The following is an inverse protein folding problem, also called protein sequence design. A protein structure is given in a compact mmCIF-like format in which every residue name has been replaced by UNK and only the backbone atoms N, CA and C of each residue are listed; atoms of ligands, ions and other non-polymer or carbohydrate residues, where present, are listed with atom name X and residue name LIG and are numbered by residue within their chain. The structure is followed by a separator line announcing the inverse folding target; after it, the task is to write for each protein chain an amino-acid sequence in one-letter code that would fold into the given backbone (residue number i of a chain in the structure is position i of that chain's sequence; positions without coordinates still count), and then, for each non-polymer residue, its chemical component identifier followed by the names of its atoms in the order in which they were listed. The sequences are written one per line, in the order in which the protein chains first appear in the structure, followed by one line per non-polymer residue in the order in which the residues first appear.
data_IF_234667808676
#
_entry.id   IF_234667808676
#
_cell.length_a   1.000
_cell.length_b   1.000
_cell.length_c   1.000
_cell.angle_alpha   90.00
_cell.angle_beta   90.00
_cell.angle_gamma   90.00
#
_symmetry.space_group_name_H-M   'P 1'
#
loop_
_entity.id
_entity.type
_entity.pdbx_description
1 polymer ?
#
# COMPACT_ATOMS: atom_id res chain seq x y z
N UNK A 1 -37.65 -17.40 -10.85
CA UNK A 1 -37.21 -17.80 -11.19
C UNK A 1 -35.83 -16.78 -10.65
N UNK A 2 -35.30 -17.61 -9.24
CA UNK A 2 -34.34 -16.61 -7.99
C UNK A 2 -32.96 -16.21 -8.83
N UNK A 3 -32.90 -15.07 -9.28
CA UNK A 3 -31.49 -14.56 -9.68
C UNK A 3 -30.52 -14.89 -8.18
N UNK A 4 -29.96 -16.10 -8.43
CA UNK A 4 -28.88 -15.75 -7.31
C UNK A 4 -27.59 -14.99 -7.51
N UNK A 5 -27.67 -13.91 -6.79
CA UNK A 5 -26.43 -13.51 -6.99
C UNK A 5 -25.65 -13.63 -5.53
N UNK A 6 -24.63 -14.88 -6.01
CA UNK A 6 -24.04 -14.78 -5.72
C UNK A 6 -22.89 -13.69 -5.42
N UNK A 7 -22.86 -12.70 -4.48
CA UNK A 7 -21.97 -11.82 -4.62
C UNK A 7 -20.17 -12.43 -3.81
N UNK A 8 -20.46 -12.34 -5.61
CA UNK A 8 -18.21 -12.95 -5.65
C UNK A 8 -17.69 -12.16 -5.11
N UNK A 9 -17.33 -12.50 -3.72
CA UNK A 9 -15.95 -12.01 -2.93
C UNK A 9 -15.20 -11.30 -3.83
N UNK A 10 -14.54 -10.27 -3.87
CA UNK A 10 -13.48 -9.50 -4.50
C UNK A 10 -12.81 -10.36 -4.53
N UNK A 11 -11.95 -10.88 -6.06
CA UNK A 11 -10.64 -11.45 -6.16
C UNK A 11 -9.69 -10.73 -5.70
N UNK A 12 -8.98 -11.49 -4.60
CA UNK A 12 -7.89 -10.81 -4.09
C UNK A 12 -6.35 -11.78 -4.36
N UNK A 13 -5.52 -11.17 -3.62
CA UNK A 13 -4.05 -12.17 -3.98
C UNK A 13 -3.64 -12.63 -2.48
N UNK A 14 -3.61 -13.77 -2.33
CA UNK A 14 -2.91 -14.96 -1.60
C UNK A 14 -1.68 -14.42 -0.76
N UNK A 15 -1.44 -14.77 0.57
CA UNK A 15 -0.36 -14.46 1.23
C UNK A 15 1.18 -14.63 0.50
N UNK A 16 0.89 -15.79 -0.03
CA UNK A 16 2.34 -16.37 -0.65
C UNK A 16 2.11 -15.38 -1.81
N UNK A 17 1.13 -15.36 -2.28
CA UNK A 17 1.25 -14.61 -3.94
C UNK A 17 1.92 -12.75 -3.94
N UNK A 18 1.33 -12.28 -2.69
CA UNK A 18 1.82 -10.96 -1.92
C UNK A 18 3.20 -11.05 -1.89
N UNK A 19 4.00 -12.44 -1.17
CA UNK A 19 5.40 -12.28 -0.84
C UNK A 19 6.06 -12.73 -2.16
N UNK A 20 5.03 -13.08 -2.61
CA UNK A 20 5.85 -13.47 -4.29
C UNK A 20 5.98 -12.38 -5.41
N UNK A 21 5.11 -11.35 -4.93
CA UNK A 21 5.02 -10.15 -5.41
C UNK A 21 6.41 -9.02 -5.06
N UNK A 22 6.57 -9.03 -3.69
CA UNK A 22 7.79 -8.21 -2.88
C UNK A 22 9.21 -8.98 -3.08
N UNK A 23 9.00 -10.44 -3.32
CA UNK A 23 10.42 -10.80 -2.99
C UNK A 23 10.66 -10.61 -4.92
N UNK A 24 10.07 -10.39 -5.96
CA UNK A 24 9.97 -10.18 -7.17
C UNK A 24 10.63 -8.53 -7.24
N UNK A 25 10.96 -8.01 -6.10
CA UNK A 25 11.03 -6.37 -6.94
C UNK A 25 12.54 -6.42 -6.55
N UNK A 26 13.57 -6.28 -7.93
CA UNK A 26 14.87 -5.93 -7.35
C UNK A 26 15.33 -5.06 -6.87
N UNK A 27 15.86 -5.03 -5.76
CA UNK A 27 16.46 -4.40 -4.42
C UNK A 27 17.42 -3.84 -5.02
N UNK A 28 18.34 -3.72 -6.14
CA UNK A 28 19.67 -3.43 -6.60
C UNK A 28 19.32 -1.78 -7.27
N UNK A 29 18.54 -1.66 -7.00
CA UNK A 29 18.42 -0.09 -8.15
C UNK A 29 17.46 0.37 -6.93
N UNK A 30 17.73 2.17 -6.97
CA UNK A 30 16.93 3.52 -6.37
C UNK A 30 15.24 2.96 -6.37
N UNK A 31 14.80 2.77 -7.84
CA UNK A 31 13.26 2.92 -8.21
C UNK A 31 13.08 1.60 -7.11
N UNK A 32 13.41 0.29 -6.93
CA UNK A 32 12.80 -0.88 -6.96
C UNK A 32 13.14 -0.66 -5.60
N UNK A 33 14.28 -0.57 -4.98
CA UNK A 33 14.07 0.13 -3.31
C UNK A 33 12.74 0.81 -2.88
N UNK A 34 12.45 1.82 -3.74
CA UNK A 34 11.18 3.31 -3.50
C UNK A 34 10.05 2.13 -3.50
N UNK A 35 9.78 1.66 -4.53
CA UNK A 35 8.83 1.24 -5.17
C UNK A 35 8.36 0.06 -3.76
N UNK A 36 9.56 -1.10 -3.42
CA UNK A 36 9.29 -1.80 -2.42
C UNK A 36 8.70 -1.44 -1.41
N UNK A 37 9.46 -0.62 -0.69
CA UNK A 37 8.34 0.00 0.34
C UNK A 37 6.96 0.84 0.22
N UNK A 38 7.08 1.20 -1.69
CA UNK A 38 5.26 1.93 -1.19
C UNK A 38 4.85 0.37 -1.20
N UNK A 39 5.04 -0.65 -1.98
CA UNK A 39 4.29 -1.95 -2.10
C UNK A 39 3.63 -2.80 -1.15
N UNK A 40 4.92 -2.44 -0.47
CA UNK A 40 4.70 -2.90 1.26
C UNK A 40 3.90 -2.30 2.48
N UNK A 41 3.63 -0.80 2.26
CA UNK A 41 2.71 -0.07 2.77
C UNK A 41 1.33 -0.07 2.53
N UNK A 42 1.20 -0.22 1.17
CA UNK A 42 -0.15 -1.01 1.00
C UNK A 42 -0.57 -2.32 0.96
N UNK A 43 0.72 -3.58 1.17
CA UNK A 43 -0.34 -4.59 1.16
C UNK A 43 -0.12 -4.83 2.73
N UNK A 44 0.67 -4.36 3.22
CA UNK A 44 0.70 -4.49 4.97
C UNK A 44 -0.20 -3.52 6.10
N UNK A 45 -0.48 -2.09 5.15
CA UNK A 45 -1.40 -1.54 6.09
C UNK A 45 -2.41 -1.19 5.19
N UNK A 46 -2.82 -1.81 4.22
CA UNK A 46 -4.38 -1.02 3.10
C UNK A 46 -4.22 0.24 2.74
N UNK A 47 -3.00 1.14 2.80
CA UNK A 47 -2.85 2.21 2.61
C UNK A 47 -3.61 2.72 0.76
N UNK A 48 -4.10 3.40 1.05
CA UNK A 48 -4.62 3.99 -0.99
C UNK A 48 -3.43 4.38 -0.95
N UNK A 49 -3.27 4.10 -2.77
CA UNK A 49 -2.37 5.09 -3.58
C UNK A 49 -2.20 6.89 -3.15
N UNK A 50 -3.58 7.61 -3.21
CA UNK A 50 -3.58 8.92 -2.34
C UNK A 50 -2.89 9.25 -1.42
N UNK A 51 -2.75 8.04 -0.33
CA UNK A 51 -2.44 8.18 0.77
C UNK A 51 -1.09 8.05 0.80
N UNK A 52 -0.31 7.03 0.11
CA UNK A 52 1.05 7.05 -0.02
C UNK A 52 1.63 7.99 -1.11
N UNK A 53 1.14 8.19 -1.76
CA UNK A 53 1.53 9.17 -2.51
C UNK A 53 1.78 10.71 -1.81
N UNK A 54 0.88 10.95 -0.91
CA UNK A 54 0.69 12.22 -0.34
C UNK A 54 1.35 12.30 1.27
N UNK A 55 1.92 11.04 1.78
CA UNK A 55 2.62 10.66 2.85
C UNK A 55 4.04 11.29 2.85
N UNK A 56 3.75 12.06 4.13
CA UNK A 56 4.84 13.27 4.64
C UNK A 56 5.64 12.78 5.98
N UNK A 57 7.29 13.20 5.80
CA UNK A 57 7.58 12.85 7.30
C UNK A 57 6.83 12.97 9.10
N UNK A 58 6.36 13.97 8.59
CA UNK A 58 5.20 14.66 9.79
C UNK A 58 4.48 13.50 10.48
N UNK A 59 3.73 12.84 9.65
CA UNK A 59 3.10 11.42 9.56
C UNK A 59 3.92 10.53 10.05
N UNK A 60 5.10 10.00 10.37
CA UNK A 60 5.49 9.20 10.98
C UNK A 60 6.21 9.33 12.14
N UNK A 61 5.82 8.95 13.70
CA UNK A 61 6.21 8.99 14.47
C UNK A 61 7.18 7.76 14.77
N UNK A 62 8.23 7.79 15.12
CA UNK A 62 9.29 6.61 15.18
C UNK A 62 9.15 6.31 16.30
N UNK A 63 9.11 7.46 17.51
CA UNK A 63 9.28 6.81 18.69
C UNK A 63 8.26 6.16 19.32
N UNK A 64 7.06 6.20 19.04
CA UNK A 64 5.59 5.61 19.35
C UNK A 64 5.44 4.68 17.98
N UNK A 65 6.11 4.48 17.18
CA UNK A 65 5.68 3.07 16.01
C UNK A 65 4.75 3.13 15.24
N UNK A 66 3.78 4.81 14.50
CA UNK A 66 2.95 4.67 14.81
C UNK A 66 2.82 6.25 13.34
N UNK A 67 1.67 5.55 11.98
CA UNK A 67 1.81 6.41 11.11
C UNK A 67 0.37 7.16 11.11
N UNK A 68 0.21 8.39 11.27
CA UNK A 68 -1.17 9.53 11.39
C UNK A 68 -1.16 10.12 10.12
N UNK A 69 -2.22 10.23 9.41
CA UNK A 69 -3.02 10.94 8.12
C UNK A 69 -3.57 11.20 8.16
N UNK A 70 -4.26 12.19 7.57
CA UNK A 70 -5.57 12.51 7.41
C UNK A 70 -5.96 12.19 5.73
N UNK A 71 -7.34 10.95 5.58
CA UNK A 71 -7.25 10.59 4.34
C UNK A 71 -7.65 10.87 3.24
N UNK A 72 -7.10 11.31 2.32
CA UNK A 72 -6.87 12.25 0.69
C UNK A 72 -8.64 12.07 0.15
N UNK A 73 -8.70 10.70 -0.16
CA UNK A 73 -10.24 10.73 -0.37
C UNK A 73 -11.61 10.62 0.59
N UNK A 74 -11.24 10.74 1.53
CA UNK A 74 -12.41 10.71 2.88
C UNK A 74 -12.28 11.80 3.76
N UNK A 75 -11.08 12.56 3.89
CA UNK A 75 -11.01 13.48 4.67
C UNK A 75 -11.00 12.77 5.96
N UNK A 76 -10.79 11.60 6.70
CA UNK A 76 -10.84 11.15 7.60
C UNK A 76 -9.69 11.31 8.51
N UNK A 77 -9.33 11.29 9.84
CA UNK A 77 -7.69 10.63 10.35
C UNK A 77 -7.81 9.42 10.46
N UNK A 78 -6.61 8.76 10.52
CA UNK A 78 -6.58 7.28 10.36
C UNK A 78 -4.61 7.43 11.12
N UNK A 79 -4.78 6.53 12.02
CA UNK A 79 -3.61 6.03 12.99
C UNK A 79 -3.46 4.40 12.48
N UNK A 80 -2.26 4.21 12.08
CA UNK A 80 -1.71 2.80 12.24
C UNK A 80 -0.90 2.36 12.58
N UNK A 81 -0.33 1.27 13.01
CA UNK A 81 1.09 0.60 13.66
C UNK A 81 2.44 1.31 12.59
N UNK A 82 2.95 1.53 12.57
CA UNK A 82 4.63 1.35 11.82
C UNK A 82 4.94 -0.15 11.94
N UNK A 83 4.76 -0.84 11.69
CA UNK A 83 5.44 -2.46 11.55
C UNK A 83 6.74 -2.40 11.17
N UNK A 84 7.34 -3.07 11.91
CA UNK A 84 9.27 -3.28 11.94
C UNK A 84 9.40 -3.60 10.34
N UNK A 85 8.84 -4.76 9.49
CA UNK A 85 9.06 -4.69 8.18
C UNK A 85 9.02 -3.37 7.28
N UNK A 86 7.69 -2.38 7.54
CA UNK A 86 7.59 -1.36 7.03
C UNK A 86 8.35 0.02 6.86
N UNK A 87 8.67 -0.04 8.79
CA UNK A 87 10.01 0.99 8.96
C UNK A 87 10.83 0.54 8.45
N UNK A 88 11.54 -0.05 8.51
CA UNK A 88 12.97 -0.54 7.61
C UNK A 88 12.91 -0.04 6.14
N UNK A 89 11.88 -0.76 5.48
CA UNK A 89 11.69 -0.44 4.41
C UNK A 89 11.55 1.10 3.57
N UNK A 90 10.93 1.94 4.57
CA UNK A 90 11.28 3.28 4.34
C UNK A 90 12.79 3.55 4.85
N UNK A 91 13.31 3.49 5.91
CA UNK A 91 14.31 3.81 6.29
C UNK A 91 15.40 3.77 5.22
N UNK A 92 15.60 1.99 4.66
CA UNK A 92 16.12 1.62 3.87
C UNK A 92 16.17 2.59 2.22
N UNK A 93 15.02 2.74 1.82
CA UNK A 93 14.56 4.07 0.96
C UNK A 93 15.22 5.18 1.22
N UNK A 94 14.81 5.82 2.45
CA UNK A 94 15.65 7.10 2.90
C UNK A 94 16.71 6.76 2.75
N UNK A 95 17.76 6.12 2.94
CA UNK A 95 19.21 6.08 3.06
C UNK A 95 19.83 6.20 1.89
N UNK A 96 19.01 5.13 1.29
CA UNK A 96 19.95 4.35 0.16
C UNK A 96 19.81 4.59 -1.24
N UNK A 97 18.43 5.26 -1.47
CA UNK A 97 17.71 5.41 -2.80
C UNK A 97 16.97 6.75 -2.76
N UNK A 98 16.32 7.50 -1.49
CA UNK A 98 15.91 8.96 -2.04
C UNK A 98 16.70 9.76 -2.45
N UNK A 99 16.52 10.71 -3.84
CA UNK A 99 17.40 11.24 -4.37
C UNK A 99 17.69 12.60 -3.16
N UNK A 100 18.41 13.45 -3.33
CA UNK A 100 18.45 15.31 -2.02
C UNK A 100 17.16 15.81 -2.92
N UNK A 101 16.40 16.57 -1.95
CA UNK A 101 15.49 17.47 -2.63
C UNK A 101 14.85 17.86 -1.13
N UNK A 102 14.37 19.04 -1.05
CA UNK A 102 13.49 19.77 0.03
C UNK A 102 12.22 19.62 -0.01
N UNK A 103 11.81 18.16 -0.78
CA UNK A 103 10.52 18.13 -0.63
C UNK A 103 10.25 17.27 0.79
N UNK A 104 8.98 17.60 1.66
CA UNK A 104 8.38 16.83 2.62
C UNK A 104 7.95 15.78 2.85
N UNK A 105 7.67 15.07 1.50
CA UNK A 105 7.03 13.52 1.11
C UNK A 105 8.24 12.89 1.37
N UNK A 106 7.78 11.76 1.58
CA UNK A 106 8.52 10.62 1.93
C UNK A 106 8.85 10.21 0.38
N UNK A 107 7.73 9.51 -0.10
CA UNK A 107 8.30 9.02 -1.59
C UNK A 107 8.35 10.28 -3.14
N UNK A 108 9.19 10.73 -3.25
CA UNK A 108 9.39 11.51 -4.71
C UNK A 108 10.03 10.02 -5.98
N UNK A 109 9.81 10.97 -7.07
CA UNK A 109 10.30 10.54 -8.33
C UNK A 109 11.39 10.72 -7.94
N UNK A 110 12.21 9.58 -8.87
CA UNK A 110 13.61 9.57 -9.22
C UNK A 110 14.24 10.23 -10.13
N UNK A 111 13.70 10.85 -11.29
CA UNK A 111 13.77 11.99 -11.94
C UNK A 111 13.27 13.38 -11.75
N UNK A 112 14.38 14.45 -11.94
CA UNK A 112 13.85 15.98 -11.63
C UNK A 112 12.26 16.47 -12.11
N UNK A 113 11.84 17.45 -11.32
CA UNK A 113 12.38 18.01 -10.49
C UNK A 113 12.19 17.79 -9.09
N UNK A 114 12.19 16.07 -8.60
CA UNK A 114 12.25 15.29 -7.37
C UNK A 114 10.87 15.42 -6.68
N UNK A 115 9.66 16.01 -7.42
CA UNK A 115 8.45 15.88 -6.84
C UNK A 115 7.75 14.80 -6.02
N UNK A 116 6.92 14.77 -5.10
CA UNK A 116 6.15 14.00 -4.77
C UNK A 116 5.37 13.09 -6.12
N UNK A 117 5.04 12.32 -5.82
CA UNK A 117 3.69 11.03 -6.98
C UNK A 117 2.92 12.05 -7.22
N UNK A 118 2.21 11.97 -7.86
CA UNK A 118 0.27 11.43 -8.39
C UNK A 118 0.22 10.43 -7.62
N UNK A 119 -1.26 10.24 -7.00
CA UNK A 119 -2.02 8.68 -6.87
C UNK A 119 -1.87 8.05 -8.16
N UNK A 120 -1.90 8.10 -9.18
CA UNK A 120 -1.94 7.10 -10.74
C UNK A 120 -0.58 6.85 -10.95
N UNK A 121 0.19 7.65 -10.43
CA UNK A 121 1.79 6.85 -10.94
C UNK A 121 1.83 5.81 -9.74
N UNK A 122 1.45 6.11 -8.82
CA UNK A 122 1.40 4.44 -7.68
C UNK A 122 0.82 3.91 -8.34
N UNK A 123 -0.62 3.90 -8.70
CA UNK A 123 -1.15 2.69 -8.81
C UNK A 123 -0.39 2.13 -10.04
N UNK A 124 0.13 2.88 -11.52
CA UNK A 124 0.73 2.39 -11.96
C UNK A 124 2.05 2.09 -11.91
N UNK A 125 2.68 2.29 -10.92
CA UNK A 125 4.13 0.78 -10.30
C UNK A 125 3.64 0.06 -10.20
N UNK A 126 2.60 -0.02 -8.87
CA UNK A 126 1.90 -1.26 -7.88
C UNK A 126 1.65 -2.58 -9.95
N UNK A 127 0.67 -1.93 -10.87
CA UNK A 127 0.40 -2.68 -11.57
C UNK A 127 1.61 -3.24 -12.39
N UNK A 128 2.81 -2.73 -12.70
CA UNK A 128 3.81 -2.79 -13.47
C UNK A 128 4.70 -4.30 -12.80
N UNK A 129 4.86 -4.26 -11.18
CA UNK A 129 5.44 -5.00 -10.38
C UNK A 129 4.33 -5.84 -10.28
N UNK A 130 3.45 -6.40 -10.15
CA UNK A 130 1.84 -7.08 -10.23
C UNK A 130 2.58 -7.90 -11.60
N UNK A 131 2.39 -6.98 -13.09
CA UNK A 131 2.57 -7.86 -14.23
C UNK A 131 3.82 -8.72 -14.45
N UNK A 132 5.16 -8.48 -13.75
CA UNK A 132 6.59 -8.61 -13.50
C UNK A 132 6.70 -10.16 -12.80
N UNK A 133 5.31 -10.21 -11.65
CA UNK A 133 5.88 -10.68 -10.37
C UNK A 133 5.83 -12.64 -10.58
N UNK A 134 5.07 -12.47 -12.01
CA UNK A 134 5.18 -13.99 -12.05
C UNK A 134 4.06 -14.66 -11.61
N UNK A 135 2.71 -13.85 -10.98
CA UNK A 135 1.90 -14.35 -10.31
C UNK A 135 0.84 -14.68 -11.45
N UNK A 136 -0.01 -15.74 -10.90
CA UNK A 136 -1.29 -16.08 -11.66
C UNK A 136 -2.41 -15.00 -11.63
N UNK A 137 -3.16 -14.39 -12.64
CA UNK A 137 -3.71 -12.98 -12.52
C UNK A 137 -5.27 -13.44 -13.12
N UNK A 138 -5.31 -14.69 -13.23
CA UNK A 138 -6.79 -14.96 -13.87
C UNK A 138 -8.13 -14.71 -12.72
N UNK A 139 -9.01 -13.94 -13.36
CA UNK A 139 -9.73 -13.46 -12.69
C UNK A 139 -9.60 -12.12 -11.47
N UNK A 140 -8.07 -11.42 -11.07
CA UNK A 140 -7.88 -10.77 -10.80
C UNK A 140 -7.27 -9.08 -11.44
N UNK A 141 -7.64 -8.11 -10.57
CA UNK A 141 -7.13 -6.93 -10.97
C UNK A 141 -5.86 -6.83 -10.69
N UNK A 142 -4.80 -6.11 -11.48
CA UNK A 142 -3.69 -5.57 -11.60
C UNK A 142 -3.59 -4.55 -11.12
N UNK A 143 -3.66 -3.84 -9.60
CA UNK A 143 -4.02 -2.46 -9.50
C UNK A 143 -3.89 -3.01 -7.64
N UNK A 144 -3.58 -1.51 -7.03
CA UNK A 144 -3.59 -1.34 -5.37
C UNK A 144 -4.64 -1.69 -4.92
N UNK A 145 -6.07 -1.28 -5.61
CA UNK A 145 -7.46 -1.48 -4.45
C UNK A 145 -7.53 -3.08 -4.59
N UNK A 146 -6.83 -3.78 -5.47
CA UNK A 146 -6.90 -5.66 -5.09
C UNK A 146 -5.96 -5.99 -4.28
N UNK A 147 -4.75 -5.09 -4.35
CA UNK A 147 -3.80 -5.76 -3.36
C UNK A 147 -4.16 -5.49 -1.79
N UNK A 148 -4.64 -4.03 -1.94
CA UNK A 148 -5.25 -3.69 -0.48
C UNK A 148 -6.85 -4.67 0.03
N UNK A 149 -7.25 -5.05 -0.92
CA UNK A 149 -8.53 -5.96 -0.79
C UNK A 149 -8.12 -7.02 -0.12
N UNK A 150 -6.68 -7.50 -0.43
CA UNK A 150 -5.87 -8.52 0.10
C UNK A 150 -5.31 -8.41 1.36
N UNK A 151 -5.39 -7.80 1.96
CA UNK A 151 -5.46 -7.11 2.76
C UNK A 151 -6.84 -7.80 3.92
N UNK A 152 -7.81 -6.63 3.42
CA UNK A 152 -9.40 -7.67 4.23
C UNK A 152 -9.41 -8.60 4.30
N UNK A 153 -8.85 -9.57 2.84
CA UNK A 153 -9.29 -10.35 3.03
C UNK A 153 -8.66 -11.44 4.05
N UNK A 154 -7.54 -11.53 4.25
CA UNK A 154 -6.70 -11.99 5.36
C UNK A 154 -6.71 -11.82 6.52
N UNK A 155 -7.37 -10.17 6.98
CA UNK A 155 -7.98 -10.02 8.14
C UNK A 155 -9.52 -11.15 8.54
N UNK A 156 -10.02 -11.41 7.45
CA UNK A 156 -11.43 -11.79 7.44
C UNK A 156 -11.32 -13.27 8.23
N UNK A 157 -10.35 -14.24 7.34
CA UNK A 157 -9.58 -15.38 7.39
C UNK A 157 -9.15 -15.68 9.09
N UNK A 158 -8.73 -14.40 9.49
CA UNK A 158 -7.92 -14.41 10.78
C UNK A 158 -8.81 -14.06 12.06
N UNK A 159 -10.54 -14.24 11.68
CA UNK A 159 -11.53 -13.62 12.42
C UNK A 159 -11.70 -12.43 13.10
N UNK A 160 -11.03 -11.56 12.17
CA UNK A 160 -11.19 -10.59 13.21
C UNK A 160 -12.00 -9.57 12.33
N UNK A 161 -13.25 -8.64 13.02
CA UNK A 161 -14.33 -8.38 13.08
C UNK A 161 -14.79 -7.35 11.86
N UNK A 162 -15.33 -7.30 11.07
CA UNK A 162 -15.49 -6.37 10.02
C UNK A 162 -15.22 -4.80 10.73
N UNK A 163 -16.19 -4.23 11.30
CA UNK A 163 -16.03 -3.11 12.09
C UNK A 163 -14.67 -2.51 12.52
N UNK A 164 -13.62 -3.74 12.37
CA UNK A 164 -12.33 -3.14 13.31
C UNK A 164 -11.25 -3.56 11.38
N UNK A 165 -11.94 -4.07 10.80
CA UNK A 165 -11.31 -4.21 9.63
C UNK A 165 -11.61 -3.16 8.96
N UNK A 166 -12.78 -2.17 8.90
CA UNK A 166 -13.23 -0.98 8.39
C UNK A 166 -12.53 0.29 8.80
N UNK A 167 -12.21 0.05 10.18
CA UNK A 167 -11.47 1.37 11.01
C UNK A 167 -10.06 1.06 10.37
N UNK A 168 -9.33 -0.33 10.39
CA UNK A 168 -7.83 -0.31 9.70
C UNK A 168 -8.10 0.50 8.13
N UNK A 169 -9.03 0.18 7.59
CA UNK A 169 -9.17 0.25 6.12
C UNK A 169 -9.18 2.00 5.70
N UNK A 170 -9.79 2.74 7.01
CA UNK A 170 -10.16 4.32 6.89
C UNK A 170 -11.86 4.00 6.16
N UNK A 171 -12.31 2.68 5.98
CA UNK A 171 -13.83 2.84 5.45
C UNK A 171 -14.71 3.48 6.53
N UNK A 172 -15.98 4.54 6.11
CA UNK A 172 -17.00 4.70 6.94
C UNK A 172 -17.42 3.73 6.84
N UNK A 173 -17.87 3.35 7.92
CA UNK A 173 -18.72 2.86 8.00
C UNK A 173 -20.44 3.24 7.72
N UNK A 174 -21.02 2.82 6.55
CA UNK A 174 -22.54 3.47 6.52
C UNK A 174 -23.64 2.63 7.45
N UNK A 175 -23.96 3.00 8.71
CA UNK A 175 -24.57 2.45 9.07
C UNK A 175 -26.29 2.36 8.42
#
# INVERSE_FOLDING_TARGET
PHNNRQSRLPSSYTANEVKKLLDSIDLGNPCGIRDYAIILLIARLGLRSSDVANLRFSNIDWEKEIIRLTQVKTGNPLELPLLEDVGEAIINYLKNARPKTDSDHVFVRQVPPYTNFNPGAVGGLVRVHLQKSGIHHEGKKKDSHTLRHSLASRLLEHEIPLPVISEILGHITTE
#
